data_IF_654430174552
#
_entry.id   IF_654430174552
#
_cell.length_a   1.000
_cell.length_b   1.000
_cell.length_c   1.000
_cell.angle_alpha   90.00
_cell.angle_beta   90.00
_cell.angle_gamma   90.00
#
_symmetry.space_group_name_H-M   'P 1'
#
loop_
_entity.id
_entity.type
_entity.pdbx_description
1 polymer ?
#
# COMPACT_ATOMS: atom_id res chain seq x y z
N UNK A 1 11.67 -46.69 -61.25
CA UNK A 1 11.35 -47.02 -59.57
C UNK A 1 11.70 -45.31 -58.72
N UNK A 2 11.15 -44.55 -58.84
CA UNK A 2 10.99 -43.38 -57.73
C UNK A 2 10.42 -43.66 -56.62
N UNK A 3 10.70 -43.39 -55.17
CA UNK A 3 10.68 -43.43 -53.73
C UNK A 3 10.22 -41.99 -54.03
N UNK A 4 9.00 -41.39 -53.65
CA UNK A 4 9.05 -40.50 -53.03
C UNK A 4 8.84 -40.07 -51.67
N UNK A 5 9.71 -39.45 -51.01
CA UNK A 5 9.90 -39.48 -49.57
C UNK A 5 8.36 -37.97 -49.21
N UNK A 6 7.66 -38.22 -48.16
CA UNK A 6 6.71 -37.52 -47.50
C UNK A 6 7.45 -36.76 -46.43
N UNK A 7 7.81 -36.08 -46.62
CA UNK A 7 8.11 -34.88 -44.90
C UNK A 7 7.13 -35.01 -44.19
N UNK A 8 6.65 -35.07 -43.08
CA UNK A 8 5.68 -34.56 -42.51
C UNK A 8 5.95 -33.59 -41.67
N UNK A 9 5.94 -31.72 -41.59
CA UNK A 9 6.27 -30.83 -41.08
C UNK A 9 5.41 -30.91 -39.66
N UNK A 10 5.54 -30.91 -38.72
CA UNK A 10 4.91 -30.99 -37.47
C UNK A 10 5.07 -29.81 -36.86
N UNK A 11 4.22 -28.68 -37.22
CA UNK A 11 3.85 -27.09 -36.45
C UNK A 11 3.52 -27.20 -35.23
N UNK A 12 4.35 -26.92 -34.18
CA UNK A 12 4.08 -27.34 -32.82
C UNK A 12 3.66 -25.82 -32.23
N UNK A 13 1.97 -25.72 -32.35
CA UNK A 13 1.68 -24.12 -32.01
C UNK A 13 2.33 -24.16 -30.35
N UNK A 14 2.59 -23.66 -29.66
CA UNK A 14 2.89 -23.06 -28.62
C UNK A 14 1.77 -22.10 -28.19
N UNK A 15 0.90 -22.51 -27.64
CA UNK A 15 0.07 -21.71 -26.81
C UNK A 15 0.73 -21.05 -25.62
N UNK A 16 0.78 -19.88 -25.87
CA UNK A 16 1.91 -19.04 -24.83
C UNK A 16 0.64 -18.52 -23.53
N UNK A 17 0.55 -19.58 -22.87
CA UNK A 17 -0.71 -18.55 -21.57
C UNK A 17 -0.55 -17.41 -21.09
N UNK A 18 -0.67 -16.31 -21.91
CA UNK A 18 -0.34 -15.26 -21.29
C UNK A 18 -1.29 -15.24 -19.79
N UNK A 19 -0.37 -15.52 -18.95
CA UNK A 19 -1.07 -14.94 -17.12
C UNK A 19 -0.90 -13.81 -17.13
N UNK A 20 -2.70 -13.69 -17.01
CA UNK A 20 -3.32 -12.60 -16.31
C UNK A 20 -2.91 -12.21 -15.11
N UNK A 21 -2.25 -11.33 -15.43
CA UNK A 21 -1.82 -10.52 -13.49
C UNK A 21 -3.23 -10.35 -13.24
N UNK A 22 -3.56 -11.05 -12.23
CA UNK A 22 -4.61 -10.58 -11.30
C UNK A 22 -4.63 -8.72 -10.77
N UNK A 23 -5.29 -7.46 -11.22
CA UNK A 23 -5.66 -6.87 -10.83
C UNK A 23 -5.31 -7.11 -9.04
N UNK A 24 -4.91 -6.20 -8.42
CA UNK A 24 -5.00 -6.21 -6.68
C UNK A 24 -6.44 -5.64 -6.71
N UNK A 25 -6.92 -5.82 -5.35
CA UNK A 25 -7.76 -5.17 -4.49
C UNK A 25 -7.82 -3.33 -4.44
N UNK A 26 -8.53 -3.01 -4.44
CA UNK A 26 -8.60 -1.14 -4.34
C UNK A 26 -8.80 -0.58 -3.41
N UNK A 27 -8.47 0.04 -3.00
CA UNK A 27 -9.10 0.83 -2.12
C UNK A 27 -8.78 2.79 -2.23
N UNK A 28 -10.47 2.78 -1.63
CA UNK A 28 -10.34 4.41 -1.68
C UNK A 28 -9.97 5.04 -0.39
N UNK A 29 -9.42 6.13 -0.22
CA UNK A 29 -9.43 7.00 1.23
C UNK A 29 -9.48 8.47 0.74
N UNK A 30 -10.90 8.77 1.00
CA UNK A 30 -11.41 9.92 0.59
C UNK A 30 -10.62 11.00 1.70
N UNK A 31 -10.13 11.77 1.91
CA UNK A 31 -9.75 12.72 2.99
C UNK A 31 -10.23 13.73 2.68
N UNK A 32 -9.97 15.19 3.27
CA UNK A 32 -9.65 16.37 3.62
C UNK A 32 -9.31 17.33 2.92
N UNK A 33 -8.26 16.60 1.75
CA UNK A 33 -7.39 17.54 0.50
C UNK A 33 -7.99 16.86 -0.67
N UNK A 34 -8.66 15.77 -0.52
CA UNK A 34 -9.00 14.79 -1.99
C UNK A 34 -8.76 13.31 -1.74
N UNK A 35 -8.97 12.82 -3.09
CA UNK A 35 -9.27 11.16 -2.98
C UNK A 35 -7.38 10.38 -3.24
N UNK A 36 -7.40 9.25 -2.49
CA UNK A 36 -6.33 8.56 -3.08
C UNK A 36 -6.72 7.40 -3.20
N UNK A 37 -6.62 6.50 -4.29
CA UNK A 37 -6.74 5.08 -4.52
C UNK A 37 -5.28 4.35 -4.22
N UNK A 38 -5.76 3.51 -3.67
CA UNK A 38 -4.63 2.62 -3.64
C UNK A 38 -4.90 1.16 -4.01
N UNK A 39 -3.73 0.34 -4.35
CA UNK A 39 -3.44 -0.83 -5.31
C UNK A 39 -2.76 -1.91 -4.75
N UNK A 40 -3.16 -2.76 -3.73
CA UNK A 40 -2.95 -3.52 -2.96
C UNK A 40 -1.98 -4.72 -3.05
N UNK A 41 -0.99 -5.22 -2.78
CA UNK A 41 -0.77 -6.27 -3.06
C UNK A 41 -0.58 -7.89 -2.78
N UNK A 42 -1.99 -8.37 -3.01
CA UNK A 42 -2.59 -9.39 -2.52
C UNK A 42 -1.65 -10.54 -2.11
N UNK A 43 -1.17 -10.90 -3.42
CA UNK A 43 -0.05 -12.03 -3.38
C UNK A 43 0.87 -12.20 -2.77
N UNK A 44 1.77 -10.53 -2.20
CA UNK A 44 3.11 -10.51 -2.25
C UNK A 44 3.04 -10.15 -0.66
N UNK A 45 1.49 -9.79 -0.09
CA UNK A 45 1.73 -9.22 1.08
C UNK A 45 0.63 -9.78 1.73
N UNK A 46 0.21 -10.97 1.99
CA UNK A 46 -1.56 -10.98 2.05
C UNK A 46 -2.24 -11.33 3.30
N UNK A 47 -0.94 -11.25 4.52
CA UNK A 47 -1.35 -10.98 6.25
C UNK A 47 -1.57 -9.83 6.33
N UNK A 48 -1.01 -8.45 5.95
CA UNK A 48 -0.81 -7.22 5.60
C UNK A 48 -2.27 -6.95 5.15
N UNK A 49 -2.07 -7.27 3.43
CA UNK A 49 -3.43 -6.37 2.97
C UNK A 49 -4.53 -7.14 4.01
N UNK A 50 -4.97 -8.49 4.07
CA UNK A 50 -6.16 -9.08 4.97
C UNK A 50 -6.15 -8.12 6.58
N UNK A 51 -5.42 -7.58 6.84
CA UNK A 51 -5.26 -6.90 8.09
C UNK A 51 -5.82 -5.34 8.05
N UNK A 52 -5.37 -5.28 6.74
CA UNK A 52 -5.36 -3.68 6.33
C UNK A 52 -6.72 -3.51 5.87
N UNK A 53 -7.17 -4.80 4.74
CA UNK A 53 -8.82 -4.61 4.68
C UNK A 53 -9.94 -4.98 5.60
N UNK A 54 -9.28 -5.68 7.26
CA UNK A 54 -10.09 -5.67 7.91
C UNK A 54 -10.66 -4.59 8.40
N UNK A 55 -9.66 -2.95 8.85
CA UNK A 55 -9.70 -2.24 9.17
C UNK A 55 -10.27 -0.87 8.29
N UNK A 56 -10.30 -1.11 6.95
CA UNK A 56 -10.94 -0.74 5.91
C UNK A 56 -12.85 -0.66 6.15
N UNK A 57 -12.91 -2.06 5.99
CA UNK A 57 -14.12 -2.94 6.46
C UNK A 57 -14.79 -2.27 7.53
N UNK A 58 -14.37 -2.09 9.24
CA UNK A 58 -14.46 -2.17 9.97
C UNK A 58 -15.00 -0.66 10.10
N UNK A 59 -14.32 0.65 8.93
CA UNK A 59 -14.60 1.68 9.29
C UNK A 59 -13.49 2.65 10.04
N UNK A 60 -12.33 1.82 10.22
CA UNK A 60 -11.30 2.27 11.51
C UNK A 60 -11.07 3.02 10.55
N UNK A 61 -10.45 3.72 9.60
CA UNK A 61 -9.63 4.56 9.27
C UNK A 61 -10.51 5.87 8.96
N UNK A 62 -12.21 5.76 9.22
CA UNK A 62 -12.72 6.87 8.96
C UNK A 62 -12.91 7.96 10.67
N UNK A 63 -12.18 9.35 10.07
CA UNK A 63 -11.63 10.01 11.09
C UNK A 63 -10.77 9.82 11.46
N UNK A 64 -9.65 9.30 10.78
CA UNK A 64 -8.38 9.28 11.15
C UNK A 64 -7.49 10.15 10.73
N UNK A 65 -6.46 10.56 11.38
CA UNK A 65 -5.28 11.64 10.57
C UNK A 65 -4.47 11.24 9.63
N UNK A 66 -3.73 12.19 9.10
CA UNK A 66 -1.92 11.43 9.11
C UNK A 66 -1.52 13.03 9.40
N UNK A 67 -0.93 11.89 10.71
CA UNK A 67 -0.29 12.46 12.08
C UNK A 67 1.04 12.80 11.58
N UNK A 68 1.38 12.13 10.60
CA UNK A 68 3.29 12.54 10.77
C UNK A 68 3.17 12.90 9.30
N UNK A 69 3.93 13.87 8.59
CA UNK A 69 4.18 13.85 7.27
C UNK A 69 5.75 14.90 6.67
N UNK A 70 6.68 14.56 6.79
CA UNK A 70 7.34 14.99 6.40
C UNK A 70 7.99 14.27 5.13
N UNK A 71 8.27 16.45 4.25
CA UNK A 71 8.08 16.21 3.55
C UNK A 71 9.49 15.93 2.63
N UNK A 72 9.68 15.13 1.11
CA UNK A 72 10.30 14.57 0.79
C UNK A 72 10.70 12.94 1.28
N UNK A 73 10.09 12.78 2.57
CA UNK A 73 10.21 11.51 3.05
C UNK A 73 8.72 10.21 3.20
N UNK A 74 7.76 10.48 4.10
CA UNK A 74 6.64 9.86 4.06
C UNK A 74 5.74 10.42 4.69
N UNK A 75 3.89 10.23 4.23
CA UNK A 75 2.70 10.85 4.72
C UNK A 75 2.18 9.48 5.17
N UNK A 76 2.27 9.89 6.91
CA UNK A 76 1.87 8.32 7.68
C UNK A 76 0.63 8.82 8.49
N UNK A 77 -0.46 8.16 8.74
CA UNK A 77 -1.51 8.28 9.23
C UNK A 77 -2.21 6.78 9.67
N UNK A 78 -3.67 6.67 10.00
CA UNK A 78 -4.14 5.41 10.28
C UNK A 78 -4.04 4.90 11.89
N UNK A 79 -3.80 5.90 12.65
CA UNK A 79 -3.85 5.30 14.32
C UNK A 79 -4.30 6.35 15.44
N UNK A 80 -4.46 7.76 14.77
CA UNK A 80 -4.84 8.47 15.53
C UNK A 80 -5.88 9.42 15.07
N UNK A 81 -7.52 9.90 15.95
CA UNK A 81 -8.01 10.66 15.89
C UNK A 81 -7.96 12.20 15.40
N UNK A 82 -8.58 12.95 15.12
CA UNK A 82 -8.01 14.44 15.08
C UNK A 82 -8.11 15.10 17.09
N UNK A 83 -8.34 14.33 17.58
CA UNK A 83 -7.91 14.92 19.11
C UNK A 83 -6.80 14.01 19.57
N UNK A 84 -6.48 13.23 18.57
CA UNK A 84 -5.04 12.57 18.55
C UNK A 84 -5.30 11.59 19.51
N UNK A 85 -6.65 10.83 19.86
CA UNK A 85 -6.75 9.87 20.63
C UNK A 85 -6.41 8.66 19.66
N UNK A 86 -5.75 7.74 20.35
CA UNK A 86 -5.17 6.51 19.70
C UNK A 86 -6.39 5.72 19.37
N UNK A 87 -6.62 5.13 18.40
CA UNK A 87 -8.09 4.18 17.63
C UNK A 87 -7.79 2.70 18.81
N UNK A 88 -8.67 1.86 19.11
CA UNK A 88 -8.15 0.12 19.48
C UNK A 88 -7.89 -0.55 17.86
N UNK A 89 -6.81 -1.06 18.54
CA UNK A 89 -6.38 -1.59 17.13
C UNK A 89 -6.54 -3.68 17.40
N UNK A 90 -6.46 -4.23 16.40
CA UNK A 90 -6.43 -5.47 16.58
C UNK A 90 -5.02 -5.98 16.78
N UNK A 91 -4.97 -7.31 17.59
CA UNK A 91 -3.51 -7.96 17.16
C UNK A 91 -2.70 -7.59 16.50
N UNK A 92 -1.08 -7.26 16.68
CA UNK A 92 -0.41 -6.76 15.29
C UNK A 92 -0.10 -8.12 14.54
N UNK A 93 0.56 -8.12 13.64
CA UNK A 93 1.26 -9.26 12.46
C UNK A 93 2.25 -9.40 11.97
N UNK A 94 2.37 -10.65 11.72
CA UNK A 94 3.72 -10.44 11.25
C UNK A 94 4.39 -10.25 10.41
N UNK A 95 5.42 -9.70 9.90
CA UNK A 95 6.09 -9.04 8.88
C UNK A 95 6.67 -9.43 7.84
N UNK A 96 5.85 -8.52 6.68
CA UNK A 96 6.14 -9.79 5.34
C UNK A 96 7.07 -8.39 4.91
N UNK A 97 7.87 -7.64 4.87
CA UNK A 97 8.65 -6.70 4.15
C UNK A 97 9.60 -8.25 3.36
N UNK A 98 10.43 -9.54 3.91
CA UNK A 98 10.61 -9.91 2.30
C UNK A 98 10.16 -10.39 1.47
N UNK A 99 9.29 -10.18 0.85
CA UNK A 99 8.21 -10.02 0.05
C UNK A 99 9.02 -9.41 -1.35
N UNK A 100 9.66 -8.61 -1.47
CA UNK A 100 10.81 -8.35 -2.25
C UNK A 100 10.09 -6.95 -3.06
N UNK A 101 8.95 -6.47 -2.36
CA UNK A 101 8.45 -4.88 -2.72
C UNK A 101 9.46 -3.89 -1.92
N UNK A 102 9.46 -2.79 -2.70
CA UNK A 102 10.22 -1.70 -2.00
C UNK A 102 9.96 -0.59 -1.57
N UNK A 103 10.26 0.19 -0.99
CA UNK A 103 9.93 1.29 -0.51
C UNK A 103 10.14 2.59 -1.69
N UNK A 104 9.17 2.73 -2.94
CA UNK A 104 9.75 3.64 -3.48
C UNK A 104 8.40 4.79 -3.57
N UNK A 105 8.77 5.87 -4.24
CA UNK A 105 7.82 7.03 -4.43
C UNK A 105 6.60 5.97 -4.66
N UNK A 106 5.42 6.57 -3.95
CA UNK A 106 3.94 6.34 -4.09
C UNK A 106 3.54 4.71 -3.85
N UNK A 107 4.68 4.01 -3.07
CA UNK A 107 4.51 2.83 -2.12
C UNK A 107 3.42 2.88 -0.80
N UNK A 108 3.06 2.10 -0.06
CA UNK A 108 2.19 2.04 0.79
C UNK A 108 2.96 0.79 1.48
N UNK A 109 3.40 1.20 2.61
CA UNK A 109 3.63 0.27 3.80
C UNK A 109 3.13 0.54 4.96
N UNK A 110 3.28 -0.18 5.80
CA UNK A 110 2.95 -0.74 7.41
C UNK A 110 3.87 0.34 8.04
N UNK A 111 4.14 0.84 9.03
CA UNK A 111 4.14 1.66 10.14
C UNK A 111 4.59 0.57 11.46
N UNK A 112 5.51 0.28 12.22
CA UNK A 112 6.10 -0.47 13.32
C UNK A 112 6.84 0.56 14.66
N UNK A 113 6.79 -0.35 15.39
CA UNK A 113 7.41 -0.43 16.47
C UNK A 113 9.15 -1.07 16.42
N UNK A 114 9.75 -0.81 17.29
CA UNK A 114 11.52 -1.25 17.08
C UNK A 114 11.11 -2.69 16.92
N UNK A 115 10.09 -3.20 16.92
CA UNK A 115 9.68 -4.55 16.70
C UNK A 115 9.33 -5.15 15.73
N UNK A 116 9.67 -6.16 15.08
CA UNK A 116 9.52 -6.05 13.25
C UNK A 116 8.00 -6.81 13.03
N UNK A 117 7.46 -7.39 14.17
CA UNK A 117 6.06 -8.02 14.30
C UNK A 117 4.68 -7.25 14.62
N UNK A 118 5.15 -5.75 15.07
CA UNK A 118 4.32 -5.30 16.06
C UNK A 118 3.56 -4.24 15.29
N UNK A 119 3.55 -4.20 13.73
CA UNK A 119 2.30 -3.66 13.27
C UNK A 119 0.85 -3.63 12.92
N UNK A 120 0.15 -3.19 13.15
CA UNK A 120 -1.28 -2.83 13.39
C UNK A 120 -2.13 -2.22 12.38
N UNK A 121 -2.27 -0.89 12.29
CA UNK A 121 -3.49 -0.18 11.65
C UNK A 121 -2.59 0.63 11.18
N UNK A 122 -1.50 1.41 11.23
CA UNK A 122 -0.96 2.72 10.40
C UNK A 122 -0.10 2.21 9.49
N UNK A 123 0.09 3.33 8.57
CA UNK A 123 0.74 2.97 7.86
C UNK A 123 1.17 4.21 6.73
N UNK A 124 2.13 4.03 6.04
CA UNK A 124 2.20 5.40 5.26
C UNK A 124 2.84 5.22 3.93
N UNK A 125 2.55 6.43 2.94
CA UNK A 125 2.68 6.54 1.95
C UNK A 125 3.85 7.21 2.00
N UNK A 126 5.03 6.79 0.70
CA UNK A 126 6.34 7.41 0.11
C UNK A 126 6.45 8.29 -0.35
N UNK A 127 7.32 9.31 -0.17
CA UNK A 127 7.36 10.40 -0.92
C UNK A 127 8.53 10.54 -1.50
N UNK A 128 9.10 9.61 -1.56
CA UNK A 128 10.42 9.44 -2.34
C UNK A 128 10.66 7.38 -2.17
N UNK A 129 11.75 7.47 -3.19
CA UNK A 129 12.72 6.11 -2.41
C UNK A 129 13.57 6.13 -1.45
N UNK A 130 12.89 5.37 -0.42
CA UNK A 130 13.54 5.37 0.53
C UNK A 130 13.95 3.67 0.93
N UNK A 131 15.22 2.87 0.17
CA UNK A 131 15.97 2.42 -0.11
C UNK A 131 16.09 1.84 1.51
N UNK A 132 16.70 2.62 2.35
CA UNK A 132 16.62 2.28 3.85
C UNK A 132 15.66 1.59 4.52
N UNK A 133 14.60 1.67 3.94
CA UNK A 133 13.61 0.74 4.78
C UNK A 133 13.31 -0.42 4.39
N UNK A 134 13.89 -0.87 3.88
CA UNK A 134 13.79 -2.55 2.73
C UNK A 134 14.44 -3.46 3.41
N UNK A 135 13.73 -4.07 3.10
CA UNK A 135 14.28 -5.91 3.65
C UNK A 135 15.78 -5.68 3.47
N UNK A 136 16.69 -6.14 4.41
CA UNK A 136 18.11 -6.81 4.44
C UNK A 136 18.12 -7.70 4.03
N UNK A 137 17.82 -8.34 6.00
CA UNK A 137 18.33 -9.17 6.16
C UNK A 137 17.12 -9.59 7.48
N UNK A 138 17.20 -10.87 7.73
CA UNK A 138 16.35 -11.10 9.11
C UNK A 138 16.35 -10.61 10.61
N UNK A 139 17.47 -9.63 10.80
CA UNK A 139 17.60 -9.00 12.19
C UNK A 139 16.77 -7.97 11.88
N UNK A 140 16.34 -7.98 13.57
CA UNK A 140 15.64 -6.65 13.82
C UNK A 140 16.26 -5.21 13.03
N UNK A 141 17.17 -4.79 12.68
CA UNK A 141 17.76 -3.26 12.05
C UNK A 141 17.38 -3.84 10.67
N UNK A 142 17.67 -5.10 9.95
CA UNK A 142 17.56 -5.50 8.44
C UNK A 142 16.06 -5.80 8.30
N UNK A 143 15.28 -6.23 9.18
CA UNK A 143 13.76 -6.42 8.57
C UNK A 143 13.30 -5.91 7.79
N UNK A 144 13.44 -4.25 7.73
CA UNK A 144 12.65 -2.91 6.95
C UNK A 144 10.95 -3.47 7.11
N UNK A 145 10.29 -2.72 6.13
CA UNK A 145 8.83 -2.55 6.54
C UNK A 145 8.22 -2.63 5.42
N UNK A 146 7.56 -3.43 5.82
CA UNK A 146 6.24 -4.19 4.71
C UNK A 146 5.71 -3.26 3.91
N UNK A 147 5.91 -2.97 2.39
CA UNK A 147 4.96 -2.95 1.38
C UNK A 147 4.36 -3.76 1.06
N UNK A 148 2.80 -3.49 0.90
CA UNK A 148 1.56 -3.96 0.82
C UNK A 148 0.30 -3.47 -0.59
N UNK A 149 0.94 -2.21 -0.95
CA UNK A 149 0.14 -1.62 -1.85
C UNK A 149 1.00 -0.72 -2.46
N UNK A 150 0.35 -0.21 -3.39
CA UNK A 150 0.88 1.50 -4.38
C UNK A 150 -0.67 2.55 -4.52
N UNK A 151 -0.17 3.72 -4.28
CA UNK A 151 -0.96 4.46 -4.97
C UNK A 151 -1.00 4.58 -6.14
N UNK A 152 -2.65 3.93 -6.97
CA UNK A 152 -2.83 4.11 -8.23
C UNK A 152 -3.24 5.74 -9.05
N UNK A 153 -4.21 6.55 -7.86
CA UNK A 153 -4.82 7.47 -8.80
C UNK A 153 -4.28 8.57 -7.17
N UNK A 154 -4.47 9.74 -7.16
CA UNK A 154 -4.15 10.55 -6.35
C UNK A 154 -2.89 11.08 -5.73
N UNK A 155 -2.08 10.73 -6.31
CA UNK A 155 -0.59 10.85 -5.98
C UNK A 155 -0.47 12.65 -5.95
N UNK A 156 -0.91 13.58 -6.59
CA UNK A 156 -0.81 14.78 -6.29
C UNK A 156 -1.39 15.36 -5.45
N UNK A 157 -2.43 14.34 -4.47
CA UNK A 157 -2.99 14.53 -3.32
C UNK A 157 -2.36 14.40 -2.27
N UNK A 158 -1.25 13.55 -2.23
CA UNK A 158 -0.41 13.10 -1.64
C UNK A 158 0.60 14.02 -1.78
N UNK A 159 1.27 14.24 -2.52
CA UNK A 159 2.07 15.17 -2.51
C UNK A 159 1.22 16.79 -1.86
N UNK A 160 0.23 17.23 -2.44
CA UNK A 160 -0.47 18.27 -1.74
C UNK A 160 -0.35 18.42 0.19
N UNK A 161 -0.53 16.59 0.57
CA UNK A 161 -0.34 16.70 1.96
C UNK A 161 0.90 16.89 2.51
N UNK A 162 2.01 16.72 1.79
CA UNK A 162 3.58 16.17 1.80
C UNK A 162 3.71 17.77 2.26
N UNK A 163 3.05 18.94 1.65
CA UNK A 163 3.03 20.28 1.34
C UNK A 163 2.49 21.24 2.77
N UNK A 164 1.71 20.56 3.19
CA UNK A 164 1.12 21.41 4.21
C UNK A 164 2.19 21.91 5.27
N UNK A 165 1.91 23.23 6.07
CA UNK A 165 2.52 23.26 7.30
C UNK A 165 2.30 22.45 8.12
N UNK A 166 3.78 22.09 8.89
CA UNK A 166 3.68 20.97 9.94
C UNK A 166 4.37 21.57 11.22
N UNK A 167 4.09 21.03 12.41
CA UNK A 167 4.74 21.68 13.86
C UNK A 167 4.48 20.40 14.78
N UNK A 168 4.25 21.04 15.91
CA UNK A 168 4.14 19.93 17.22
C UNK A 168 2.85 20.20 17.08
N UNK A 169 2.17 18.40 17.43
CA UNK A 169 0.59 18.32 17.49
C UNK A 169 -0.29 17.13 18.88
N UNK A 170 -0.76 17.21 19.36
CA UNK A 170 -1.13 16.32 20.31
C UNK A 170 0.48 15.69 21.07
N UNK A 171 1.07 14.39 21.22
CA UNK A 171 1.65 14.00 22.02
C UNK A 171 3.12 13.89 21.26
N UNK A 172 3.26 14.86 19.71
CA UNK A 172 3.95 14.34 18.64
C UNK A 172 5.18 15.82 18.86
N UNK A 173 6.23 15.98 19.10
CA UNK A 173 6.96 16.99 19.42
C UNK A 173 7.29 17.56 17.87
N UNK A 174 6.47 17.19 16.68
CA UNK A 174 6.59 17.69 15.31
C UNK A 174 6.25 17.05 14.31
N UNK A 175 6.21 17.79 13.23
CA UNK A 175 5.59 16.62 11.84
C UNK A 175 4.47 16.57 11.54
N UNK A 176 3.56 17.28 12.32
CA UNK A 176 2.15 17.29 12.76
C UNK A 176 1.41 18.43 11.57
N UNK A 177 0.22 18.00 10.36
CA UNK A 177 0.15 18.93 10.30
C UNK A 177 -0.58 19.87 11.03
N UNK A 178 -0.52 21.12 11.14
CA UNK A 178 -1.18 22.54 11.72
C UNK A 178 -2.85 22.13 11.58
N UNK A 179 -3.39 21.88 10.83
CA UNK A 179 -4.80 21.65 10.02
C UNK A 179 -4.53 20.30 9.81
N UNK A 180 -5.58 19.55 10.93
CA UNK A 180 -5.76 17.80 10.65
C UNK A 180 -5.69 17.50 8.92
N UNK A 181 -5.23 17.00 8.76
CA UNK A 181 -5.61 15.73 7.45
C UNK A 181 -6.33 14.62 7.79
N UNK A 182 -8.17 15.20 7.43
CA UNK A 182 -8.31 13.58 7.91
C UNK A 182 -8.83 12.65 6.61
N UNK A 183 -8.51 11.69 6.96
CA UNK A 183 -9.47 10.37 6.45
C UNK A 183 -11.17 10.35 7.09
N UNK A 184 -11.85 10.91 5.92
CA UNK A 184 -12.92 11.24 5.81
C UNK A 184 -13.88 9.49 5.83
N UNK A 185 -13.29 9.16 4.83
CA UNK A 185 -13.81 7.72 4.68
C UNK A 185 -12.97 6.66 4.15
N UNK A 186 -12.74 5.31 3.99
CA UNK A 186 -12.19 4.33 3.35
C UNK A 186 -12.82 3.38 3.12
N UNK A 187 -13.15 3.19 1.81
CA UNK A 187 -13.81 1.27 1.23
C UNK A 187 -13.21 1.11 0.12
N UNK A 188 -13.33 -0.72 0.28
CA UNK A 188 -13.35 -1.21 -1.27
C UNK A 188 -13.68 -1.05 -2.03
N UNK A 189 -12.88 -0.70 -3.47
CA UNK A 189 -13.83 -0.07 -4.61
C UNK A 189 -13.84 -1.56 -5.17
N UNK A 190 -15.17 -1.55 -6.29
CA UNK A 190 -14.90 -3.01 -6.65
C UNK A 190 -13.99 -2.64 -7.91
N UNK A 191 -13.45 -3.57 -8.64
CA UNK A 191 -12.54 -3.81 -9.56
C UNK A 191 -13.66 -3.64 -10.84
N UNK A 192 -13.45 -2.73 -11.62
CA UNK A 192 -14.13 -2.48 -12.80
C UNK A 192 -14.20 -4.46 -14.03
N UNK A 193 -15.38 -4.36 -14.31
CA UNK A 193 -14.89 -6.13 -15.16
C UNK A 193 -14.44 -5.49 -16.59
N UNK A 194 -13.55 -6.35 -16.33
CA UNK A 194 -12.36 -6.55 -17.69
C UNK A 194 -13.58 -6.29 -19.22
N UNK A 195 -13.11 -5.17 -19.46
CA UNK A 195 -13.34 -5.05 -21.28
C UNK A 195 -14.21 -6.30 -21.73
N UNK A 196 -14.96 -6.67 -22.07
CA UNK A 196 -15.26 -7.92 -22.66
C UNK A 196 -14.67 -7.65 -24.49
N UNK A 197 -13.95 -8.76 -24.66
CA UNK A 197 -13.65 -9.22 -26.04
C UNK A 197 -14.34 -8.73 -27.10
N UNK A 198 -14.04 -7.73 -27.83
CA UNK A 198 -15.35 -7.78 -28.50
C UNK A 198 -15.11 -9.07 -29.82
N UNK A 199 -16.34 -9.22 -30.48
CA UNK A 199 -16.82 -10.22 -31.28
C UNK A 199 -16.34 -10.08 -32.72
#
# INVERSE_FOLDING_TARGET
>A
MFRAAFHLTLALCLLGSAARATAGTRVRLETTQGVIELELADERAPKTVANFLAYVKAGHFDGTIFHRVIPGFVVQGGGFTAAFQPKPTRPPIPNEAANGLKNERGTVAMARTQDPDSATSQFYINLKNNSFLDHRDTSVAGMGYCVFGRVVAGMEVVDAIAAVPTGPGGPFPGDVPREPVIITKAVVVPLAPAPRPER
#
